data_IF_468364256900
#
_entry.id   IF_468364256900
#
_cell.length_a   1.000
_cell.length_b   1.000
_cell.length_c   1.000
_cell.angle_alpha   90.00
_cell.angle_beta   90.00
_cell.angle_gamma   90.00
#
_symmetry.space_group_name_H-M   'P 1'
#
loop_
_entity.id
_entity.type
_entity.pdbx_description
1 polymer ?
#
# COMPACT_ATOMS: atom_id res chain seq x y z
N UNK A 1 17.81 -5.22 -20.50
CA UNK A 1 17.88 -5.25 -18.94
C UNK A 1 16.79 -4.11 -18.90
N UNK A 2 16.81 -2.91 -19.46
CA UNK A 2 15.77 -1.69 -18.98
C UNK A 2 14.52 -2.14 -19.55
N UNK A 3 14.06 -2.95 -20.49
CA UNK A 3 12.76 -3.07 -20.48
C UNK A 3 12.18 -3.86 -19.26
N UNK A 4 12.88 -5.07 -19.09
CA UNK A 4 12.72 -5.57 -17.80
C UNK A 4 12.94 -4.11 -16.62
N UNK A 5 13.19 -3.80 -15.84
CA UNK A 5 13.00 -3.14 -14.77
C UNK A 5 12.04 -2.01 -15.49
N UNK A 6 11.77 -1.61 -16.28
CA UNK A 6 10.38 -0.47 -16.55
C UNK A 6 8.99 -1.69 -16.57
N UNK A 7 9.02 -3.29 -17.19
CA UNK A 7 7.81 -3.73 -17.04
C UNK A 7 7.92 -4.18 -14.94
N UNK A 8 8.48 -4.40 -14.41
CA UNK A 8 8.74 -4.53 -12.89
C UNK A 8 8.24 -3.45 -12.53
N UNK A 9 8.38 -2.30 -12.41
CA UNK A 9 7.74 -1.13 -12.30
C UNK A 9 6.34 -1.00 -12.24
N UNK A 10 5.69 -1.07 -13.54
CA UNK A 10 4.74 -1.47 -13.98
C UNK A 10 3.88 -2.07 -13.16
N UNK A 11 4.20 -3.98 -12.68
CA UNK A 11 3.99 -4.42 -12.11
C UNK A 11 3.45 -3.99 -10.98
N UNK A 12 4.46 -3.03 -9.98
CA UNK A 12 4.26 -2.62 -8.81
C UNK A 12 2.94 -1.50 -8.83
N UNK A 13 2.71 -0.54 -10.11
CA UNK A 13 1.97 0.58 -10.75
C UNK A 13 0.64 -0.09 -10.79
N UNK A 14 0.90 -1.32 -11.17
CA UNK A 14 -0.24 -2.16 -11.40
C UNK A 14 -1.18 -3.20 -9.77
N UNK A 15 -0.07 -3.44 -9.36
CA UNK A 15 -0.59 -3.83 -7.77
C UNK A 15 -1.34 -2.32 -7.04
N UNK A 16 -0.94 -1.31 -7.29
CA UNK A 16 -1.18 0.12 -6.16
C UNK A 16 -2.24 0.02 -6.97
N UNK A 17 -3.02 0.45 -8.06
CA UNK A 17 -4.34 0.16 -8.82
C UNK A 17 -5.14 -0.80 -8.06
N UNK A 18 -4.99 -2.01 -8.50
CA UNK A 18 -5.56 -3.03 -7.96
C UNK A 18 -5.96 -3.03 -6.82
N UNK A 19 -5.17 -3.41 -6.06
CA UNK A 19 -5.12 -3.18 -4.21
C UNK A 19 -5.75 -1.87 -3.99
N UNK A 20 -5.72 -0.50 -4.32
CA UNK A 20 -6.19 0.47 -4.15
C UNK A 20 -7.71 0.51 -4.45
N UNK A 21 -8.30 0.21 -5.71
CA UNK A 21 -9.14 -0.74 -6.14
C UNK A 21 -10.40 -0.59 -4.84
N UNK A 22 -9.36 -1.97 -4.91
CA UNK A 22 -10.30 -3.69 -3.79
C UNK A 22 -10.32 -2.81 -2.60
N UNK A 23 -8.99 -1.84 -1.63
CA UNK A 23 -9.41 -1.15 -0.75
C UNK A 23 -10.65 0.12 -0.61
N UNK A 24 -10.56 0.64 -1.37
CA UNK A 24 -11.90 1.85 -1.64
C UNK A 24 -12.91 0.99 -1.83
N UNK A 25 -13.21 0.17 -2.22
CA UNK A 25 -14.91 -0.93 -2.52
C UNK A 25 -14.94 -1.36 -1.19
N UNK A 26 -13.81 -1.51 -0.54
CA UNK A 26 -14.56 -1.98 1.03
C UNK A 26 -14.09 -1.36 2.61
N UNK A 27 -13.61 0.26 1.88
CA UNK A 27 -13.14 1.14 2.98
C UNK A 27 -14.35 2.47 2.65
N UNK A 28 -14.54 2.66 1.19
CA UNK A 28 -14.66 3.73 0.99
C UNK A 28 -16.47 4.48 1.52
N UNK A 29 -16.62 5.33 2.45
CA UNK A 29 -17.52 6.11 3.01
C UNK A 29 -17.63 7.38 2.73
N UNK A 30 -19.11 7.70 1.93
CA UNK A 30 -19.03 9.16 2.32
C UNK A 30 -19.01 10.31 2.79
N UNK A 31 -19.70 9.54 4.27
CA UNK A 31 -19.70 10.32 5.22
C UNK A 31 -18.46 10.35 5.86
N UNK A 32 -17.08 9.35 5.32
CA UNK A 32 -15.66 9.28 6.28
C UNK A 32 -16.08 9.04 7.52
N UNK A 33 -16.90 8.07 8.01
CA UNK A 33 -17.37 7.55 9.42
C UNK A 33 -15.92 6.26 10.04
N UNK A 34 -15.06 5.97 8.67
CA UNK A 34 -13.91 5.53 9.07
C UNK A 34 -12.96 6.00 9.72
N UNK A 35 -13.28 7.49 9.35
CA UNK A 35 -12.00 8.30 10.42
C UNK A 35 -12.74 8.36 12.09
N UNK A 36 -13.84 7.87 12.72
CA UNK A 36 -14.17 7.77 14.22
C UNK A 36 -14.06 6.86 14.90
N UNK A 37 -13.75 5.42 13.98
CA UNK A 37 -12.74 4.40 14.32
C UNK A 37 -14.45 3.07 14.81
N UNK A 38 -13.64 2.23 14.90
CA UNK A 38 -14.80 0.86 14.81
C UNK A 38 -15.34 1.14 12.89
N UNK A 39 -15.85 0.04 13.04
CA UNK A 39 -16.73 -0.34 11.65
C UNK A 39 -18.06 -0.06 11.11
N UNK A 40 -18.35 1.38 11.77
CA UNK A 40 -19.84 1.21 11.40
C UNK A 40 -19.87 2.40 9.62
N UNK A 41 -18.98 2.45 9.45
CA UNK A 41 -18.93 2.54 8.10
C UNK A 41 -18.79 1.55 6.79
N UNK A 42 -18.55 0.67 7.18
CA UNK A 42 -18.81 -0.95 6.53
C UNK A 42 -20.55 -1.44 6.92
N UNK A 43 -21.64 -0.87 7.20
CA UNK A 43 -23.08 -1.06 7.55
C UNK A 43 -23.20 -0.32 6.27
N UNK A 44 -24.42 -1.15 5.49
CA UNK A 44 -24.79 -1.16 3.94
C UNK A 44 -23.56 -1.33 3.05
N UNK A 45 -22.50 -1.44 2.88
CA UNK A 45 -21.45 -2.20 1.81
C UNK A 45 -22.49 -3.44 1.30
N UNK A 46 -22.84 -3.44 0.34
CA UNK A 46 -23.53 -4.61 -0.28
C UNK A 46 -22.18 -5.52 -0.45
N UNK A 47 -23.01 -7.16 -0.55
CA UNK A 47 -22.23 -8.14 -0.24
C UNK A 47 -21.09 -8.11 -2.07
N UNK A 48 -21.56 -8.20 -2.75
CA UNK A 48 -20.78 -7.72 -4.31
C UNK A 48 -19.78 -6.81 -3.92
N UNK A 49 -19.83 -5.42 -3.59
CA UNK A 49 -19.05 -4.61 -3.66
C UNK A 49 -17.89 -4.97 -2.12
N UNK A 50 -18.54 -6.04 -1.23
CA UNK A 50 -17.42 -6.14 -0.84
C UNK A 50 -16.60 -7.19 -1.26
N UNK A 51 -17.17 -8.61 -2.26
CA UNK A 51 -16.51 -9.36 -2.43
C UNK A 51 -15.56 -9.14 -3.52
N UNK A 52 -16.21 -7.76 -4.79
CA UNK A 52 -15.22 -7.56 -5.60
C UNK A 52 -14.37 -6.70 -4.85
N UNK A 53 -14.08 -6.18 -4.02
CA UNK A 53 -13.03 -5.35 -3.19
C UNK A 53 -12.13 -6.65 -2.52
N UNK A 54 -12.03 -7.76 -2.01
CA UNK A 54 -11.62 -8.57 -1.86
C UNK A 54 -10.82 -9.27 -2.59
N UNK A 55 -11.15 -9.61 -3.87
CA UNK A 55 -10.45 -10.23 -4.65
C UNK A 55 -9.83 -9.48 -5.56
N UNK A 56 -10.00 -7.94 -6.05
CA UNK A 56 -9.44 -7.27 -6.69
C UNK A 56 -8.45 -7.11 -5.55
N UNK A 57 -8.01 -6.74 -4.10
CA UNK A 57 -7.08 -6.41 -3.48
C UNK A 57 -6.25 -7.62 -2.97
N UNK A 58 -6.62 -9.12 -3.40
CA UNK A 58 -5.86 -10.03 -3.05
C UNK A 58 -4.85 -10.63 -4.34
N UNK A 59 -5.60 -10.65 -5.55
CA UNK A 59 -4.97 -10.51 -6.51
C UNK A 59 -3.81 -9.83 -7.12
N UNK A 60 -4.60 -8.07 -7.11
CA UNK A 60 -3.53 -6.93 -7.34
C UNK A 60 -2.43 -7.10 -6.22
N UNK A 61 -2.37 -7.66 -4.86
CA UNK A 61 -1.18 -7.56 -4.03
C UNK A 61 -0.32 -8.64 -4.19
N UNK A 62 -0.08 -9.70 -5.26
CA UNK A 62 0.72 -10.81 -6.06
C UNK A 62 1.51 -9.96 -6.50
N UNK A 63 1.14 -8.76 -6.92
CA UNK A 63 2.00 -7.82 -8.00
C UNK A 63 2.87 -7.22 -6.94
N UNK A 64 2.79 -6.76 -5.95
CA UNK A 64 4.13 -6.42 -5.10
C UNK A 64 4.84 -6.66 -4.99
N UNK A 65 5.38 -8.14 -4.69
CA UNK A 65 6.43 -8.60 -4.80
C UNK A 65 7.44 -8.42 -5.64
N UNK A 66 6.94 -8.10 -6.61
CA UNK A 66 7.64 -7.84 -8.51
C UNK A 66 8.38 -6.39 -8.28
N UNK A 67 7.25 -5.59 -7.92
CA UNK A 67 6.98 -3.94 -7.71
C UNK A 67 8.10 -3.83 -6.60
N UNK A 68 8.83 -4.82 -5.52
CA UNK A 68 9.21 -4.23 -4.18
C UNK A 68 10.83 -4.83 -5.46
N UNK A 69 11.08 -5.87 -6.02
CA UNK A 69 11.96 -6.50 -7.07
C UNK A 69 12.72 -5.00 -7.41
N UNK A 70 11.52 -4.53 -8.24
CA UNK A 70 11.92 -2.98 -8.77
C UNK A 70 12.85 -2.50 -8.19
N UNK A 71 11.90 -1.85 -6.54
CA UNK A 71 12.49 -1.16 -5.92
C UNK A 71 14.36 -1.27 -5.59
N UNK A 72 14.06 -2.68 -5.43
CA UNK A 72 15.74 -3.21 -5.07
C UNK A 72 16.39 -2.89 -6.52
N UNK A 73 16.36 -3.21 -7.77
CA UNK A 73 17.04 -2.97 -8.81
C UNK A 73 17.20 -0.93 -9.45
N UNK A 74 16.46 -0.69 -8.47
CA UNK A 74 16.61 0.83 -8.51
C UNK A 74 17.76 1.76 -8.10
N UNK A 75 18.12 0.73 -6.37
CA UNK A 75 18.38 1.25 -4.95
C UNK A 75 19.75 0.67 -4.97
N UNK A 76 19.84 -1.01 -5.92
CA UNK A 76 21.38 -1.66 -5.23
C UNK A 76 22.54 -0.63 -5.86
N UNK A 77 22.67 0.27 -6.73
CA UNK A 77 23.53 1.01 -7.24
C UNK A 77 24.61 1.40 -5.84
N UNK A 78 23.16 2.03 -5.18
CA UNK A 78 24.21 2.60 -3.99
C UNK A 78 24.77 1.61 -2.97
N UNK A 79 23.76 0.79 -2.28
CA UNK A 79 24.26 -0.31 -1.50
C UNK A 79 23.27 -1.63 -1.69
N UNK A 80 23.78 -2.85 -2.42
CA UNK A 80 22.72 -3.82 -2.61
C UNK A 80 22.71 -4.74 -1.32
N UNK A 81 23.39 -4.51 -0.33
CA UNK A 81 22.60 -5.29 0.67
C UNK A 81 21.71 -4.87 1.42
N UNK A 82 21.35 -3.07 1.29
CA UNK A 82 20.15 -2.45 2.14
C UNK A 82 19.04 -1.96 0.74
N UNK A 83 19.51 -2.16 -0.21
CA UNK A 83 18.47 -2.79 -1.20
C UNK A 83 17.84 -3.85 -1.31
N UNK A 84 18.61 -5.04 -1.08
CA UNK A 84 17.95 -6.40 -0.89
C UNK A 84 16.70 -6.48 0.58
N UNK A 85 17.62 -5.65 1.71
CA UNK A 85 16.87 -5.90 3.09
C UNK A 85 15.51 -4.66 2.45
N UNK A 86 15.61 -3.87 1.83
CA UNK A 86 14.65 -3.11 1.19
C UNK A 86 13.01 -3.88 0.53
N UNK A 87 14.01 -5.22 -0.13
CA UNK A 87 13.10 -5.88 -1.07
C UNK A 87 12.56 -6.75 0.05
N UNK A 88 13.14 -7.36 0.51
CA UNK A 88 12.54 -8.89 1.89
C UNK A 88 11.72 -7.77 2.55
N UNK A 89 11.65 -7.04 3.14
CA UNK A 89 10.75 -6.21 4.39
C UNK A 89 9.70 -5.77 3.49
N UNK A 90 9.76 -5.03 2.25
CA UNK A 90 8.98 -4.94 1.36
C UNK A 90 7.67 -5.66 0.53
N UNK A 91 8.20 -7.34 0.62
CA UNK A 91 7.76 -7.89 0.36
C UNK A 91 6.96 -8.78 1.05
N UNK A 92 7.69 -8.94 1.99
CA UNK A 92 6.74 -9.72 3.64
C UNK A 92 5.71 -8.78 4.36
N UNK A 93 5.63 -7.35 4.38
CA UNK A 93 5.13 -6.43 4.75
C UNK A 93 4.06 -6.10 3.74
N UNK A 94 4.00 -6.40 2.59
CA UNK A 94 3.05 -6.50 1.56
C UNK A 94 2.24 -8.46 1.50
N UNK A 95 2.75 -9.17 2.14
CA UNK A 95 2.44 -10.35 2.25
C UNK A 95 1.32 -10.49 3.03
N UNK A 96 1.98 -9.56 4.50
CA UNK A 96 1.06 -9.86 5.88
C UNK A 96 -0.27 -8.74 5.44
N UNK A 97 -0.03 -7.58 3.71
CA UNK A 97 -1.33 -6.43 3.57
C UNK A 97 -2.08 -7.62 3.11
N UNK A 98 -1.76 -8.45 2.38
CA UNK A 98 -2.46 -9.47 1.50
C UNK A 98 -3.58 -10.22 2.42
N UNK A 99 -2.96 -10.63 4.16
CA UNK A 99 -3.78 -11.29 4.69
C UNK A 99 -4.73 -10.34 5.51
N UNK A 100 -4.02 -9.02 5.47
CA UNK A 100 -4.89 -8.30 5.88
C UNK A 100 -6.05 -7.49 5.21
N UNK A 101 -5.77 -7.38 4.52
CA UNK A 101 -6.95 -7.12 3.15
C UNK A 101 -7.97 -8.40 3.00
N UNK A 102 -7.79 -9.29 2.62
CA UNK A 102 -8.05 -10.30 2.57
C UNK A 102 -8.98 -10.88 3.84
N UNK A 103 -9.14 -10.32 5.07
CA UNK A 103 -10.01 -10.90 6.02
C UNK A 103 -10.99 -9.35 6.31
N UNK A 104 -11.09 -8.13 5.55
CA UNK A 104 -11.37 -7.25 5.75
C UNK A 104 -13.24 -7.41 5.42
N UNK A 105 -13.02 -8.16 4.07
CA UNK A 105 -14.59 -8.62 3.90
C UNK A 105 -15.28 -9.21 4.95
N UNK A 106 -14.51 -10.12 5.68
CA UNK A 106 -15.38 -11.18 6.70
C UNK A 106 -16.15 -10.54 7.37
N UNK A 107 -15.29 -8.70 8.33
CA UNK A 107 -16.08 -8.03 8.96
C UNK A 107 -17.12 -7.16 8.24
N UNK A 108 -16.92 -7.08 6.93
CA UNK A 108 -18.21 -6.38 6.11
C UNK A 108 -19.07 -7.08 6.53
N UNK A 109 -19.20 -8.74 6.31
CA UNK A 109 -20.09 -9.39 6.28
C UNK A 109 -20.93 -9.66 7.76
N UNK A 110 -19.98 -9.89 8.56
CA UNK A 110 -20.74 -9.61 10.21
C UNK A 110 -21.46 -8.15 10.58
N UNK A 111 -21.14 -7.19 9.82
CA UNK A 111 -21.57 -6.05 10.02
C UNK A 111 -23.23 -5.51 9.48
N UNK A 112 -23.18 -6.67 8.25
CA UNK A 112 -24.63 -6.90 7.76
C UNK A 112 -25.54 -8.05 8.79
N UNK A 113 -25.38 -8.17 9.65
CA UNK A 113 -26.22 -8.88 10.72
C UNK A 113 -26.69 -8.39 12.42
N UNK A 114 -27.80 -8.76 12.59
CA UNK A 114 -28.30 -7.84 13.25
C UNK A 114 -27.47 -8.18 15.14
N UNK A 115 -27.01 -7.05 15.60
CA UNK A 115 -26.51 -6.94 16.24
C UNK A 115 -26.46 -7.77 17.62
N UNK A 116 -25.88 -8.73 18.07
CA UNK A 116 -25.48 -9.42 19.16
C UNK A 116 -24.37 -9.77 19.84
N UNK A 117 -24.64 -9.92 21.37
CA UNK A 117 -23.46 -10.54 22.01
C UNK A 117 -22.10 -10.70 21.23
N UNK A 118 -22.84 -11.96 20.81
CA UNK A 118 -21.55 -13.25 19.83
C UNK A 118 -21.02 -12.57 18.66
N UNK A 119 -21.71 -11.71 17.89
CA UNK A 119 -21.38 -11.08 16.64
C UNK A 119 -20.66 -10.00 17.23
N UNK A 120 -20.84 -8.90 18.34
CA UNK A 120 -19.68 -7.94 18.65
C UNK A 120 -18.37 -8.50 18.99
N UNK A 121 -18.69 -9.78 19.93
CA UNK A 121 -17.15 -10.39 20.61
C UNK A 121 -16.05 -11.11 19.24
N UNK A 122 -17.00 -11.12 18.07
CA UNK A 122 -16.46 -11.75 16.67
C UNK A 122 -15.49 -10.49 16.17
N UNK A 123 -16.41 -9.32 16.10
CA UNK A 123 -15.90 -8.13 15.60
C UNK A 123 -14.60 -7.55 16.03
N UNK A 124 -14.78 -7.74 18.01
CA UNK A 124 -13.41 -7.58 18.46
C UNK A 124 -12.46 -8.36 18.84
N UNK A 125 -12.51 -9.80 18.19
CA UNK A 125 -11.47 -10.59 17.65
C UNK A 125 -10.91 -10.33 16.81
N UNK A 126 -12.20 -10.06 15.87
CA UNK A 126 -11.06 -9.40 14.19
C UNK A 126 -10.11 -8.15 14.36
N UNK A 127 -10.84 -7.70 15.08
CA UNK A 127 -10.16 -5.81 15.12
C UNK A 127 -8.76 -6.09 15.85
N UNK A 128 -8.64 -6.99 16.75
CA UNK A 128 -7.30 -7.07 17.40
C UNK A 128 -6.22 -7.95 16.42
N UNK A 129 -6.61 -8.44 15.37
CA UNK A 129 -6.05 -8.98 14.80
C UNK A 129 -5.61 -8.27 13.57
N UNK A 130 -6.39 -7.22 13.21
CA UNK A 130 -6.38 -6.62 12.19
C UNK A 130 -5.54 -5.52 12.14
N UNK A 131 -5.50 -4.86 13.74
CA UNK A 131 -4.56 -3.79 14.49
C UNK A 131 -2.76 -4.50 14.18
N UNK A 132 -3.09 -5.38 15.08
CA UNK A 132 -1.94 -6.10 14.55
C UNK A 132 -1.16 -6.20 13.24
N UNK A 133 -2.01 -6.87 12.11
CA UNK A 133 -1.39 -6.65 10.85
C UNK A 133 -0.84 -5.12 10.22
N UNK A 134 -1.92 -4.97 10.79
CA UNK A 134 -1.53 -3.11 10.37
C UNK A 134 -0.20 -2.40 11.03
N UNK A 135 -0.02 -2.41 12.27
CA UNK A 135 0.92 -2.01 12.74
C UNK A 135 2.50 -3.17 11.98
N UNK A 136 2.07 -3.98 11.09
CA UNK A 136 3.64 -4.57 10.37
C UNK A 136 3.55 -4.01 9.42
N UNK A 137 2.21 -3.66 8.75
CA UNK A 137 2.44 -2.63 7.45
C UNK A 137 2.84 -1.64 7.74
N UNK A 138 2.70 -1.01 9.16
CA UNK A 138 3.07 0.05 9.16
C UNK A 138 4.62 0.44 9.41
N UNK A 139 5.06 -0.87 10.19
CA UNK A 139 6.26 -0.82 10.71
C UNK A 139 7.29 -1.10 9.53
N UNK A 140 6.94 -2.07 8.38
CA UNK A 140 7.59 -1.92 7.24
C UNK A 140 8.00 -1.19 6.15
N UNK A 141 6.51 -0.74 6.48
CA UNK A 141 6.52 0.76 4.97
C UNK A 141 7.29 1.91 5.65
N UNK A 142 7.08 2.07 7.05
CA UNK A 142 8.29 3.05 7.73
C UNK A 142 9.82 2.15 7.34
N UNK A 143 10.44 1.41 7.47
CA UNK A 143 11.19 0.64 7.35
C UNK A 143 11.75 0.81 6.10
N UNK A 144 11.24 0.32 5.27
CA UNK A 144 11.64 1.08 3.55
C UNK A 144 11.67 1.89 2.84
N UNK A 145 10.97 3.02 3.40
CA UNK A 145 10.87 4.38 3.25
C UNK A 145 12.08 5.23 3.89
N UNK A 146 12.87 4.75 5.11
CA UNK A 146 14.22 5.20 5.68
C UNK A 146 15.45 4.65 4.85
N UNK A 147 15.35 3.77 4.66
CA UNK A 147 15.95 2.96 3.41
C UNK A 147 16.33 3.32 2.02
N UNK A 148 14.96 3.75 1.21
CA UNK A 148 14.66 4.43 -0.09
C UNK A 148 15.16 6.10 0.67
N UNK A 149 14.86 6.67 1.71
CA UNK A 149 15.34 8.11 1.40
C UNK A 149 17.01 8.11 1.61
N UNK A 150 17.50 7.27 2.40
CA UNK A 150 18.68 7.07 2.50
C UNK A 150 19.68 6.86 1.95
N UNK A 151 19.22 5.60 0.55
CA UNK A 151 19.60 5.35 -0.40
C UNK A 151 19.74 6.70 -1.99
N UNK A 152 18.77 6.80 -1.74
CA UNK A 152 18.33 7.70 -2.89
C UNK A 152 19.65 9.44 -2.29
N UNK A 153 19.33 9.95 -1.55
CA UNK A 153 20.35 10.79 -0.68
C UNK A 153 21.78 10.35 -1.03
N UNK A 154 22.45 9.27 -1.10
CA UNK A 154 23.44 8.84 -1.41
C UNK A 154 24.26 9.19 -2.85
N UNK A 155 22.92 9.80 -3.65
CA UNK A 155 23.21 10.04 -5.17
C UNK A 155 23.97 9.04 -5.57
N UNK A 156 24.18 7.46 -5.43
CA UNK A 156 24.54 6.72 -6.33
C UNK A 156 23.29 5.58 -6.83
N UNK A 157 21.97 5.94 -6.25
CA UNK A 157 21.30 4.47 -7.23
C UNK A 157 20.43 5.28 -8.46
N UNK A 158 19.90 4.84 -8.92
CA UNK A 158 19.53 5.36 -10.22
C UNK A 158 18.40 6.11 -10.07
N UNK A 159 17.63 6.48 -8.60
CA UNK A 159 17.12 7.91 -8.54
C UNK A 159 18.02 9.23 -8.37
N UNK A 160 17.31 10.08 -8.75
CA UNK A 160 17.81 11.35 -8.48
C UNK A 160 17.50 11.68 -6.52
N UNK A 161 18.11 12.78 -6.40
CA UNK A 161 18.42 12.42 -4.27
C UNK A 161 17.09 13.32 -3.77
N UNK A 162 15.91 14.20 -5.28
CA UNK A 162 14.51 14.53 -4.86
C UNK A 162 13.82 13.52 -4.73
N UNK A 163 13.90 12.40 -5.41
CA UNK A 163 12.82 11.21 -4.98
C UNK A 163 12.73 10.35 -3.91
N UNK A 164 13.62 11.05 -2.80
CA UNK A 164 13.56 10.62 -1.19
C UNK A 164 12.47 11.39 -0.85
N UNK A 165 11.97 12.49 -1.49
CA UNK A 165 10.54 13.46 -0.83
C UNK A 165 9.44 12.66 -1.42
N UNK A 166 9.37 11.55 -2.57
CA UNK A 166 8.34 11.19 -2.93
C UNK A 166 8.14 9.77 -2.32
N UNK A 167 9.52 9.22 -1.00
CA UNK A 167 8.82 8.07 -0.81
C UNK A 167 7.23 7.63 -0.66
N UNK A 168 7.49 6.08 0.29
CA UNK A 168 5.84 6.01 0.64
C UNK A 168 5.44 6.50 2.11
N UNK A 169 6.17 6.59 2.55
CA UNK A 169 5.66 7.59 4.22
C UNK A 169 5.18 8.67 4.34
N UNK A 170 6.20 9.64 3.21
CA UNK A 170 6.08 10.86 3.11
C UNK A 170 4.85 11.33 2.10
N UNK A 171 4.65 10.41 1.32
CA UNK A 171 3.09 10.41 0.76
C UNK A 171 1.90 10.56 1.63
N UNK A 172 1.79 9.25 1.99
CA UNK A 172 1.02 8.81 3.48
C UNK A 172 0.83 10.20 3.96
N UNK A 173 2.03 10.30 4.66
CA UNK A 173 1.79 11.55 5.63
C UNK A 173 0.87 13.28 4.99
N UNK A 174 1.68 12.96 3.80
CA UNK A 174 0.80 14.42 2.84
C UNK A 174 -0.45 14.07 2.37
N UNK A 175 -0.80 12.41 2.61
CA UNK A 175 -2.60 12.25 1.83
C UNK A 175 -3.52 12.79 3.62
N UNK A 176 -2.76 12.42 4.72
CA UNK A 176 -3.22 12.39 5.88
C UNK A 176 -3.57 14.22 6.26
N UNK A 177 -2.73 14.83 5.73
CA UNK A 177 -2.47 16.42 5.81
C UNK A 177 -3.45 17.13 5.02
N UNK A 178 -3.99 16.26 3.36
CA UNK A 178 -4.75 16.51 2.40
C UNK A 178 -5.84 16.05 3.23
N UNK A 179 -6.27 15.38 3.68
CA UNK A 179 -7.70 14.85 4.67
C UNK A 179 -8.28 15.70 5.56
N UNK A 180 -7.12 16.28 7.05
CA UNK A 180 -7.57 17.43 7.69
C UNK A 180 -7.84 18.93 7.26
N UNK A 181 -6.69 19.34 5.71
CA UNK A 181 -6.53 20.62 5.26
C UNK A 181 -8.15 20.22 4.45
N UNK A 182 -8.36 19.39 3.82
CA UNK A 182 -8.96 19.48 2.75
C UNK A 182 -10.43 17.98 2.58
N UNK A 183 -11.35 17.96 4.13
CA UNK A 183 -11.36 16.70 4.22
C UNK A 183 -12.57 16.20 2.86
N UNK A 184 -12.89 17.51 2.12
CA UNK A 184 -13.96 16.97 1.08
C UNK A 184 -13.36 15.83 -0.47
N UNK A 185 -12.16 16.42 -0.22
CA UNK A 185 -11.21 15.93 -1.34
C UNK A 185 -10.18 14.68 -0.50
N UNK A 186 -9.66 14.64 0.77
CA UNK A 186 -8.91 13.65 1.32
C UNK A 186 -9.80 12.30 1.93
N UNK A 187 -10.87 12.67 1.88
CA UNK A 187 -11.73 11.57 2.08
C UNK A 187 -12.04 10.38 0.70
N UNK A 188 -11.41 10.79 0.46
CA UNK A 188 -11.77 9.97 -1.43
C UNK A 188 -10.09 9.24 -1.36
N UNK A 189 -9.37 9.75 -1.11
CA UNK A 189 -7.99 8.85 -0.53
C UNK A 189 -7.10 8.54 0.36
N UNK A 190 -7.98 8.72 1.17
CA UNK A 190 -7.48 8.24 2.49
C UNK A 190 -7.84 7.00 3.45
N UNK A 191 -9.15 6.37 2.48
CA UNK A 191 -9.10 4.99 2.86
C UNK A 191 -8.13 3.78 2.55
N UNK A 192 -7.21 4.80 1.25
CA UNK A 192 -6.43 3.74 0.15
C UNK A 192 -4.83 4.68 0.44
N UNK A 193 -4.72 5.36 1.18
CA UNK A 193 -3.68 6.40 1.57
C UNK A 193 -2.11 5.36 1.01
N UNK A 194 -2.30 4.28 1.28
CA UNK A 194 -0.97 3.44 1.00
C UNK A 194 -0.64 3.34 -0.20
N UNK A 195 -1.68 2.78 -0.99
CA UNK A 195 -1.82 2.49 -2.39
C UNK A 195 -1.81 4.03 -3.19
N UNK A 196 -2.24 4.71 -2.85
CA UNK A 196 -1.71 6.53 -3.47
C UNK A 196 -0.48 6.32 -3.95
N UNK A 197 0.22 6.07 -2.33
CA UNK A 197 1.62 6.42 -2.03
C UNK A 197 2.64 5.59 -2.57
N UNK A 198 2.44 4.60 -3.41
CA UNK A 198 2.72 3.81 -4.04
C UNK A 198 3.03 3.78 -5.18
N UNK A 199 1.38 3.98 -5.88
CA UNK A 199 1.03 4.84 -6.98
C UNK A 199 1.97 5.81 -7.67
N UNK A 200 2.20 6.59 -6.86
CA UNK A 200 2.59 7.90 -6.87
C UNK A 200 4.07 7.49 -7.46
N UNK A 201 4.97 7.27 -6.28
CA UNK A 201 6.35 5.98 -6.44
C UNK A 201 6.49 5.88 -7.70
N UNK A 202 5.69 4.73 -8.00
CA UNK A 202 5.74 3.59 -8.98
C UNK A 202 5.70 4.33 -10.20
N UNK A 203 5.08 4.79 -10.42
CA UNK A 203 4.51 6.25 -11.84
C UNK A 203 5.70 7.00 -11.63
N UNK A 204 6.27 7.54 -10.83
CA UNK A 204 7.84 8.29 -10.86
C UNK A 204 8.75 7.17 -11.26
N UNK A 205 8.96 6.48 -10.69
CA UNK A 205 10.23 5.13 -10.88
C UNK A 205 10.31 4.76 -11.86
N UNK A 206 9.02 4.79 -12.65
CA UNK A 206 9.38 3.68 -14.10
C UNK A 206 9.60 4.96 -15.00
N UNK A 207 9.68 6.25 -15.07
CA UNK A 207 10.22 7.21 -15.94
C UNK A 207 12.30 7.09 -15.74
N UNK A 208 12.38 6.74 -14.06
CA UNK A 208 13.71 6.62 -14.10
C UNK A 208 14.28 5.71 -14.52
N UNK A 209 13.89 4.20 -14.20
CA UNK A 209 14.04 3.01 -15.19
C UNK A 209 14.43 2.88 -16.44
N UNK A 210 13.39 4.35 -17.28
CA UNK A 210 13.66 4.28 -18.62
C UNK A 210 14.84 4.98 -18.92
N UNK A 211 15.34 5.62 -17.98
CA UNK A 211 16.69 6.78 -18.39
C UNK A 211 18.10 5.88 -17.51
N UNK A 212 17.89 4.56 -16.84
CA UNK A 212 18.77 4.19 -16.09
C UNK A 212 20.19 3.23 -17.27
N UNK A 213 21.15 3.63 -17.10
CA UNK A 213 22.74 2.94 -18.28
C UNK A 213 22.09 1.44 -18.51
N UNK A 214 22.28 1.06 -19.51
CA UNK A 214 22.06 0.10 -20.01
C UNK A 214 24.16 -0.90 -19.51
N UNK A 215 23.89 -1.55 -18.45
CA UNK A 215 25.01 -1.89 -18.37
C UNK A 215 25.24 -3.40 -19.11
N UNK A 216 25.51 -3.30 -20.46
CA UNK A 216 25.88 -4.35 -21.15
C UNK A 216 26.94 -5.64 -20.40
N UNK A 217 26.29 -6.25 -19.98
CA UNK A 217 26.89 -7.11 -18.92
C UNK A 217 26.72 -8.68 -19.81
#
# INVERSE_FOLDING_TARGET
MQNKLVMTGIAGLLAAIFVGVGEYLLHYDAQARFAEGGYDFMQGISNSRSTAGHFLGVFGATLYPVGCYHIYQMLRPANQRWAFAAFLIGTFGFIVGVVWIGSRASVSALMQLPTSAEITGLIELYDLRYETLLQVIRLTTLTISVIIIWLCLTGRSFYPKWMALFNPILLIIANFILFVVAPSIGKHSMPIALNVAFFIFFALSIRFAQKAPINES
#
